data_IF_565436444574
#
_entry.id   IF_565436444574
#
_cell.length_a   1.000
_cell.length_b   1.000
_cell.length_c   1.000
_cell.angle_alpha   90.00
_cell.angle_beta   90.00
_cell.angle_gamma   90.00
#
_symmetry.space_group_name_H-M   'P 1'
#
loop_
_entity.id
_entity.type
_entity.pdbx_description
1 polymer ?
#
# COMPACT_ATOMS: atom_id res chain seq x y z
N UNK A 1 -0.56 -4.30 27.21
CA UNK A 1 1.21 -4.20 26.20
C UNK A 1 1.13 -4.41 24.75
N UNK A 2 1.04 -3.54 24.08
CA UNK A 2 0.75 -3.91 22.61
C UNK A 2 1.35 -4.71 22.10
N UNK A 3 1.71 -6.02 21.65
CA UNK A 3 1.91 -7.13 21.43
C UNK A 3 1.52 -6.85 19.63
N UNK A 4 2.63 -5.83 18.96
CA UNK A 4 2.94 -6.07 17.77
C UNK A 4 4.04 -6.85 17.64
N UNK A 5 3.68 -8.05 17.05
CA UNK A 5 4.68 -8.80 16.54
C UNK A 5 5.17 -8.41 15.19
N UNK A 6 6.32 -8.33 15.26
CA UNK A 6 7.32 -7.74 14.29
C UNK A 6 7.05 -8.75 13.29
N UNK A 7 6.15 -9.59 12.72
CA UNK A 7 6.35 -10.60 11.58
C UNK A 7 7.12 -9.55 10.32
N UNK A 8 8.04 -10.47 10.24
CA UNK A 8 9.23 -10.11 9.00
C UNK A 8 8.65 -10.66 7.36
N UNK A 9 7.31 -10.26 7.49
CA UNK A 9 6.48 -9.99 6.80
C UNK A 9 6.54 -8.50 6.66
N UNK A 10 6.76 -8.43 5.18
CA UNK A 10 6.34 -6.60 4.66
C UNK A 10 5.03 -6.07 5.23
N UNK A 11 5.08 -4.94 5.99
CA UNK A 11 3.90 -4.71 6.40
C UNK A 11 2.92 -4.23 5.17
N UNK A 12 1.67 -4.62 5.00
CA UNK A 12 0.96 -4.75 4.02
C UNK A 12 1.28 -3.12 3.32
N UNK A 13 0.97 -1.70 4.84
CA UNK A 13 1.20 -0.51 3.79
C UNK A 13 2.50 -0.50 3.53
N UNK A 14 3.60 -1.19 3.70
CA UNK A 14 4.79 -0.57 3.25
C UNK A 14 5.02 -0.96 1.50
N UNK A 15 4.63 -2.54 1.47
CA UNK A 15 4.15 -2.88 -0.21
C UNK A 15 3.41 -2.25 -1.04
N UNK A 16 2.39 -1.43 -0.18
CA UNK A 16 1.61 -0.46 -1.23
C UNK A 16 2.57 0.99 -1.41
N UNK A 17 2.92 0.89 -0.69
CA UNK A 17 3.79 2.26 -0.58
C UNK A 17 4.98 2.16 -1.67
N UNK A 18 6.24 1.00 -1.87
CA UNK A 18 6.94 0.86 -2.64
C UNK A 18 5.90 0.48 -4.27
N UNK A 19 4.83 -0.44 -4.14
CA UNK A 19 4.19 -0.66 -5.45
C UNK A 19 3.94 0.95 -5.82
N UNK A 20 3.35 1.72 -5.10
CA UNK A 20 3.04 3.40 -5.60
C UNK A 20 4.43 4.15 -5.92
N UNK A 21 5.78 4.21 -5.13
CA UNK A 21 6.79 4.58 -5.98
C UNK A 21 7.24 4.12 -7.46
N UNK A 22 7.37 2.33 -7.37
CA UNK A 22 7.86 2.02 -8.50
C UNK A 22 6.48 2.15 -9.90
N UNK A 23 5.67 2.71 -9.62
CA UNK A 23 4.49 2.89 -10.65
C UNK A 23 4.41 4.17 -10.85
N UNK A 24 5.05 5.47 -9.81
CA UNK A 24 5.40 6.60 -10.50
C UNK A 24 6.40 7.45 -11.05
N UNK A 25 6.37 7.87 -11.81
CA UNK A 25 7.57 8.62 -12.61
C UNK A 25 7.84 9.24 -11.55
N UNK A 26 9.68 9.93 -11.41
CA UNK A 26 10.29 10.61 -10.18
C UNK A 26 9.79 11.69 -10.09
N UNK A 27 9.45 12.49 -10.94
CA UNK A 27 8.98 13.77 -11.03
C UNK A 27 7.39 13.96 -11.26
N UNK A 28 6.60 13.06 -10.49
CA UNK A 28 5.30 12.80 -9.93
C UNK A 28 5.04 13.64 -9.54
N UNK A 29 3.94 14.58 -8.96
CA UNK A 29 3.46 15.50 -7.83
C UNK A 29 3.37 14.02 -6.61
N UNK A 30 3.30 14.83 -5.55
CA UNK A 30 2.97 14.00 -3.99
C UNK A 30 1.44 13.84 -4.23
N UNK A 31 0.90 14.42 -4.70
CA UNK A 31 -0.71 14.19 -5.06
C UNK A 31 -0.83 12.79 -6.14
N UNK A 32 0.16 12.84 -7.11
CA UNK A 32 0.00 11.70 -8.16
C UNK A 32 0.23 10.09 -7.31
N UNK A 33 1.52 10.48 -6.47
CA UNK A 33 1.59 9.22 -5.58
C UNK A 33 0.93 8.99 -4.42
N UNK A 34 -0.06 9.75 -3.71
CA UNK A 34 -0.96 9.64 -2.95
C UNK A 34 -2.41 8.94 -3.84
N UNK A 35 -2.35 9.39 -5.21
CA UNK A 35 -3.45 8.49 -5.31
C UNK A 35 -3.10 7.97 -6.11
N UNK A 36 -1.99 7.09 -6.56
CA UNK A 36 -1.62 5.62 -6.80
C UNK A 36 -1.61 4.27 -5.07
N UNK A 37 -1.16 5.14 -3.78
CA UNK A 37 -0.87 4.79 -2.87
C UNK A 37 -2.71 4.15 -2.42
N UNK A 38 -3.12 5.10 -2.45
CA UNK A 38 -5.32 4.77 -2.31
C UNK A 38 -5.93 4.02 -3.60
N UNK A 39 -5.26 3.77 -4.71
CA UNK A 39 -5.90 2.88 -5.60
C UNK A 39 -5.18 1.29 -5.55
N UNK A 40 -3.84 0.88 -5.05
CA UNK A 40 -3.86 0.00 -4.67
C UNK A 40 -3.74 -0.17 -3.49
N UNK A 41 -4.54 0.64 -2.53
CA UNK A 41 -4.80 0.32 -1.15
C UNK A 41 -6.59 -0.25 -1.48
N UNK A 42 -6.99 0.45 -2.10
CA UNK A 42 -8.74 0.15 -2.25
C UNK A 42 -9.04 -1.30 -2.68
N UNK A 43 -7.81 -1.74 -4.05
CA UNK A 43 -7.48 -3.05 -4.71
C UNK A 43 -7.18 -4.30 -3.86
N UNK A 44 -6.56 -3.60 -2.46
CA UNK A 44 -5.83 -4.54 -1.97
C UNK A 44 -7.22 -4.91 -0.64
N UNK A 45 -8.11 -3.67 -0.18
CA UNK A 45 -9.29 -3.87 0.23
C UNK A 45 -10.57 -4.38 -0.21
N UNK A 46 -10.50 -4.52 -1.74
CA UNK A 46 -11.18 -5.72 -2.28
C UNK A 46 -10.81 -7.28 -2.41
N UNK A 47 -9.56 -7.42 -2.53
CA UNK A 47 -8.84 -8.61 -2.04
C UNK A 47 -9.76 -9.43 -1.25
N UNK A 48 -9.42 -8.82 0.15
CA UNK A 48 -10.11 -8.90 1.70
C UNK A 48 -11.39 -8.92 1.54
N UNK A 49 -12.39 -7.81 0.99
CA UNK A 49 -13.58 -8.10 0.95
C UNK A 49 -14.40 -9.23 0.32
N UNK A 50 -13.72 -9.39 -0.78
CA UNK A 50 -14.26 -10.12 -1.74
C UNK A 50 -14.22 -11.70 -1.42
N UNK A 51 -13.15 -12.11 -0.45
CA UNK A 51 -13.42 -13.38 -0.20
C UNK A 51 -14.72 -13.39 1.54
N UNK A 52 -15.36 -13.58 0.97
CA UNK A 52 -16.69 -14.15 1.94
C UNK A 52 -17.91 -15.21 1.70
#
# INVERSE_FOLDING_TARGET
>A
MMCRETLKKGSVIKEIVEEAEDSVLPVSSEAAFLERASQIMDHRLDETAGSA
#
